data_IF_959830932978
#
_entry.id   IF_959830932978
#
_cell.length_a   1.000
_cell.length_b   1.000
_cell.length_c   1.000
_cell.angle_alpha   90.00
_cell.angle_beta   90.00
_cell.angle_gamma   90.00
#
_symmetry.space_group_name_H-M   'P 1'
#
loop_
_entity.id
_entity.type
_entity.pdbx_description
1 polymer ?
#
# COMPACT_ATOMS: atom_id res chain seq x y z
N UNK A 1 8.57 5.61 23.76
CA UNK A 1 7.35 5.89 24.17
C UNK A 1 5.98 5.77 23.07
N UNK A 2 5.31 5.13 23.83
CA UNK A 2 4.25 4.41 23.18
C UNK A 2 3.76 5.40 22.17
N UNK A 3 3.67 6.67 23.13
CA UNK A 3 2.90 7.98 21.85
C UNK A 3 3.63 7.88 20.87
N UNK A 4 4.68 8.09 20.90
CA UNK A 4 6.03 8.29 19.45
C UNK A 4 5.76 7.60 18.33
N UNK A 5 5.46 5.90 19.22
CA UNK A 5 5.49 4.85 18.18
C UNK A 5 4.06 4.89 17.60
N UNK A 6 3.10 5.10 17.94
CA UNK A 6 1.96 5.48 17.56
C UNK A 6 1.85 6.84 16.37
N UNK A 7 2.44 7.59 16.36
CA UNK A 7 2.22 8.75 15.80
C UNK A 7 3.15 8.14 14.08
N UNK A 8 4.37 7.76 14.48
CA UNK A 8 4.97 7.06 13.55
C UNK A 8 3.98 5.81 12.49
N UNK A 9 3.81 5.18 13.67
CA UNK A 9 2.62 3.90 12.88
C UNK A 9 1.57 4.78 11.94
N UNK A 10 1.08 5.90 12.69
CA UNK A 10 0.13 6.45 11.41
C UNK A 10 0.47 7.04 10.32
N UNK A 11 1.78 7.27 10.56
CA UNK A 11 2.56 8.59 9.02
C UNK A 11 2.77 7.75 8.55
N UNK A 12 3.56 6.33 8.49
CA UNK A 12 4.13 5.08 7.87
C UNK A 12 2.32 3.90 7.53
N UNK A 13 1.16 4.14 7.93
CA UNK A 13 -0.25 3.63 7.49
C UNK A 13 -0.08 2.08 7.70
N UNK A 14 0.17 2.04 9.41
CA UNK A 14 0.41 0.81 9.94
C UNK A 14 -0.61 0.84 11.43
N UNK A 15 -0.78 -0.44 11.33
CA UNK A 15 -1.38 -0.60 12.56
C UNK A 15 -0.90 -0.92 14.09
N UNK A 16 -0.14 -1.36 13.85
CA UNK A 16 0.96 -1.78 15.07
C UNK A 16 2.63 -2.01 14.71
N UNK A 17 3.40 -1.68 15.43
CA UNK A 17 4.71 -1.44 16.09
C UNK A 17 5.27 -1.88 16.97
N UNK A 18 5.80 -3.16 17.20
CA UNK A 18 6.86 -3.84 17.69
C UNK A 18 7.94 -3.51 17.79
N UNK A 19 9.11 -3.68 18.46
CA UNK A 19 10.31 -3.48 18.57
C UNK A 19 10.88 -4.76 19.88
N UNK A 20 11.78 -5.28 19.07
CA UNK A 20 12.57 -6.66 19.64
C UNK A 20 13.66 -6.45 20.01
N UNK A 21 14.01 -6.88 21.09
CA UNK A 21 15.56 -7.28 21.80
C UNK A 21 16.33 -8.40 20.20
N UNK A 22 17.45 -8.61 20.92
CA UNK A 22 18.23 -9.62 20.08
C UNK A 22 18.04 -11.00 19.97
N UNK A 23 16.88 -11.39 21.28
CA UNK A 23 16.55 -12.39 21.51
C UNK A 23 15.07 -12.95 21.11
N UNK A 24 14.58 -11.83 20.48
CA UNK A 24 13.35 -12.31 19.97
C UNK A 24 12.26 -11.64 20.78
N UNK A 25 12.36 -11.08 22.16
CA UNK A 25 11.53 -10.75 23.14
C UNK A 25 10.95 -9.49 22.63
N UNK A 26 9.60 -9.13 22.62
CA UNK A 26 9.02 -7.71 22.91
C UNK A 26 9.31 -6.53 23.89
N UNK A 27 9.68 -5.79 23.54
CA UNK A 27 10.56 -4.90 24.80
C UNK A 27 9.71 -3.59 24.49
N UNK A 28 9.10 -3.22 23.14
CA UNK A 28 8.48 -1.46 23.30
C UNK A 28 7.69 -2.23 22.22
N UNK A 29 6.62 -0.79 22.15
CA UNK A 29 5.43 -1.20 20.82
C UNK A 29 4.28 -0.22 21.07
N UNK A 30 3.68 0.00 19.74
CA UNK A 30 2.28 0.38 20.33
C UNK A 30 1.40 -0.15 21.29
N UNK A 31 1.92 -1.56 21.35
CA UNK A 31 0.32 -2.09 22.60
C UNK A 31 1.59 -2.36 23.31
N UNK A 32 1.22 -2.48 25.01
CA UNK A 32 2.18 -2.43 25.83
C UNK A 32 1.44 -4.07 26.26
N UNK A 33 0.42 -4.75 26.05
CA UNK A 33 0.14 -6.01 26.49
C UNK A 33 0.81 -6.60 25.81
N UNK A 34 1.33 -6.82 24.44
CA UNK A 34 2.37 -7.42 23.99
C UNK A 34 3.95 -7.63 24.85
N UNK A 35 4.27 -6.83 25.47
CA UNK A 35 5.77 -6.93 25.78
C UNK A 35 5.79 -8.34 26.68
N UNK A 36 6.91 -8.75 26.40
CA UNK A 36 7.77 -9.87 26.89
C UNK A 36 7.16 -11.32 26.41
N UNK A 37 6.52 -10.77 24.97
CA UNK A 37 6.08 -12.09 24.22
C UNK A 37 7.61 -12.45 23.17
N UNK A 38 7.65 -13.31 22.99
CA UNK A 38 8.86 -14.13 21.71
C UNK A 38 8.40 -14.47 21.19
N UNK A 39 8.97 -15.41 19.84
CA UNK A 39 9.25 -15.93 18.74
C UNK A 39 9.16 -17.32 19.73
N UNK A 40 8.91 -17.66 20.83
CA UNK A 40 8.19 -18.62 21.27
C UNK A 40 6.56 -18.91 21.64
N UNK A 41 6.33 -17.80 21.68
CA UNK A 41 4.89 -17.21 22.27
C UNK A 41 3.57 -17.53 21.67
N UNK A 42 3.54 -18.44 20.40
CA UNK A 42 2.86 -18.66 19.83
C UNK A 42 3.25 -19.24 18.34
N UNK A 43 2.41 -20.00 17.83
CA UNK A 43 2.86 -20.49 16.05
C UNK A 43 2.74 -19.31 15.25
N UNK A 44 2.48 -18.16 15.23
CA UNK A 44 2.10 -17.08 14.46
C UNK A 44 3.53 -16.37 14.90
N UNK A 45 3.62 -16.42 16.27
CA UNK A 45 5.34 -15.68 16.63
C UNK A 45 6.52 -16.66 15.71
N UNK A 46 6.09 -17.74 15.92
CA UNK A 46 7.06 -18.91 15.72
C UNK A 46 7.64 -19.00 14.29
N UNK A 47 6.88 -18.10 13.42
CA UNK A 47 7.18 -17.90 11.73
C UNK A 47 8.84 -17.13 11.72
N UNK A 48 8.60 -16.12 12.72
CA UNK A 48 9.79 -15.16 12.88
C UNK A 48 11.23 -15.65 13.07
N UNK A 49 11.35 -17.25 13.78
CA UNK A 49 12.25 -17.72 14.83
C UNK A 49 13.77 -17.54 13.63
N UNK A 50 13.62 -17.78 12.34
CA UNK A 50 14.68 -17.27 11.27
C UNK A 50 15.24 -16.15 11.90
N UNK A 51 14.88 -15.24 12.00
CA UNK A 51 15.36 -13.98 12.64
C UNK A 51 16.71 -14.32 13.92
N UNK A 52 16.60 -14.87 14.30
CA UNK A 52 17.35 -15.10 15.45
C UNK A 52 18.60 -15.57 14.94
N UNK A 53 18.33 -16.58 13.62
CA UNK A 53 20.17 -16.87 13.31
C UNK A 53 20.16 -16.35 11.78
N UNK A 54 19.67 -15.44 11.28
CA UNK A 54 20.31 -14.67 10.21
C UNK A 54 19.80 -13.24 10.36
N UNK A 55 21.15 -12.45 10.86
CA UNK A 55 20.65 -10.71 10.97
C UNK A 55 20.60 -10.10 9.52
N UNK A 56 20.40 -10.56 8.38
CA UNK A 56 20.29 -10.19 7.32
C UNK A 56 18.96 -10.23 6.33
N UNK A 57 18.28 -11.08 7.17
CA UNK A 57 16.78 -11.22 7.01
C UNK A 57 15.80 -10.27 6.99
N UNK A 58 15.03 -10.33 5.98
CA UNK A 58 13.73 -9.44 6.37
C UNK A 58 12.36 -10.31 5.74
N UNK A 59 11.54 -10.32 6.82
CA UNK A 59 10.54 -11.78 6.44
C UNK A 59 8.83 -10.99 6.29
N UNK A 60 8.09 -11.40 5.62
CA UNK A 60 7.20 -11.33 5.36
C UNK A 60 5.82 -12.28 6.24
N UNK A 61 4.96 -12.03 6.67
CA UNK A 61 3.91 -12.93 7.29
C UNK A 61 2.77 -12.82 6.42
N UNK A 62 2.23 -13.36 5.86
CA UNK A 62 0.53 -13.59 5.12
C UNK A 62 -0.50 -13.11 5.83
N UNK A 63 -1.58 -13.33 5.45
CA UNK A 63 -2.82 -12.76 6.31
C UNK A 63 -3.07 -13.87 7.60
N UNK A 64 -2.23 -13.58 8.92
CA UNK A 64 -2.26 -14.78 9.80
C UNK A 64 -3.09 -13.98 10.97
N UNK A 65 -3.72 -14.99 11.84
CA UNK A 65 -4.34 -14.39 13.44
C UNK A 65 -3.15 -14.31 14.30
N UNK A 66 -3.22 -12.86 14.69
CA UNK A 66 -2.08 -12.93 16.02
C UNK A 66 -2.02 -13.80 16.72
N UNK A 67 -1.47 -14.22 18.02
CA UNK A 67 -1.17 -14.62 18.84
C UNK A 67 -2.22 -14.34 19.84
N UNK A 68 -2.36 -12.98 20.13
CA UNK A 68 -2.74 -12.38 21.34
C UNK A 68 -4.04 -12.53 21.22
N UNK A 69 -4.81 -12.10 20.29
CA UNK A 69 -6.04 -11.44 19.80
C UNK A 69 -6.66 -12.53 18.50
N UNK A 70 -6.38 -13.30 18.17
CA UNK A 70 -6.59 -13.70 16.43
C UNK A 70 -7.13 -12.60 15.89
N UNK A 71 -6.51 -11.82 15.72
CA UNK A 71 -7.07 -10.74 14.73
C UNK A 71 -5.99 -10.52 13.94
N UNK A 72 -6.71 -10.34 12.60
CA UNK A 72 -6.01 -11.04 11.32
C UNK A 72 -5.16 -9.77 11.09
N UNK A 73 -4.31 -10.24 10.64
CA UNK A 73 -2.87 -9.16 10.64
C UNK A 73 -1.96 -9.58 9.36
N UNK A 74 -1.03 -8.71 8.75
CA UNK A 74 0.07 -9.18 7.66
C UNK A 74 0.81 -8.52 8.59
N UNK A 75 2.30 -9.23 8.91
CA UNK A 75 3.43 -8.74 9.51
C UNK A 75 4.51 -8.99 8.47
N UNK A 76 5.74 -7.72 8.83
CA UNK A 76 7.00 -8.05 8.30
C UNK A 76 8.09 -7.70 9.30
N UNK A 77 9.17 -7.86 9.61
CA UNK A 77 10.34 -7.77 9.98
C UNK A 77 11.63 -7.81 10.00
N UNK A 78 12.62 -6.72 10.43
CA UNK A 78 13.66 -6.50 9.91
C UNK A 78 14.47 -6.44 11.29
N UNK A 79 15.68 -6.22 11.12
CA UNK A 79 17.10 -5.99 11.90
C UNK A 79 16.97 -4.29 11.40
N UNK A 80 17.58 -3.88 12.40
CA UNK A 80 18.38 -2.41 12.42
C UNK A 80 19.75 -2.82 11.88
N UNK A 81 20.22 -2.03 11.21
CA UNK A 81 21.57 -1.85 10.39
C UNK A 81 22.65 -2.42 11.34
N UNK A 82 22.43 -2.20 12.59
CA UNK A 82 23.59 -2.45 13.97
C UNK A 82 23.41 -4.03 14.45
N UNK A 83 21.66 -4.82 13.74
CA UNK A 83 21.89 -6.03 14.41
C UNK A 83 21.65 -6.52 15.71
N UNK A 84 21.10 -5.31 16.46
CA UNK A 84 21.15 -5.24 17.92
C UNK A 84 19.96 -5.87 18.39
N UNK A 85 18.87 -4.74 17.47
CA UNK A 85 16.98 -4.87 17.63
C UNK A 85 16.22 -5.56 16.31
N UNK A 86 15.28 -5.68 16.80
CA UNK A 86 14.12 -5.72 15.13
C UNK A 86 13.33 -5.06 15.49
N UNK A 87 12.81 -4.48 14.29
CA UNK A 87 11.44 -3.69 14.20
C UNK A 87 10.43 -4.72 13.49
N UNK A 88 8.97 -5.20 13.97
CA UNK A 88 7.98 -5.27 12.89
C UNK A 88 6.78 -4.26 13.06
N UNK A 89 6.47 -4.59 11.56
CA UNK A 89 5.13 -3.77 11.70
C UNK A 89 3.86 -4.54 10.93
N UNK A 90 2.67 -4.51 11.40
CA UNK A 90 1.39 -5.23 11.43
C UNK A 90 0.46 -4.63 10.80
N UNK A 91 -0.40 -4.95 9.76
CA UNK A 91 -1.18 -3.95 8.71
C UNK A 91 -2.16 -4.99 8.75
N UNK A 92 -3.30 -4.38 8.98
CA UNK A 92 -5.18 -5.19 8.70
C UNK A 92 -5.07 -4.86 7.35
N UNK A 93 -5.56 -6.45 6.43
CA UNK A 93 -5.97 -6.69 5.26
C UNK A 93 -6.93 -5.11 4.95
N UNK A 94 -7.82 -5.03 5.66
CA UNK A 94 -8.94 -3.88 5.50
C UNK A 94 -8.66 -2.84 5.19
N UNK A 95 -6.95 -2.46 5.49
CA UNK A 95 -6.48 -0.79 5.48
C UNK A 95 -5.74 -1.18 4.04
N UNK A 96 -4.98 -2.30 4.21
CA UNK A 96 -4.14 -2.64 2.93
C UNK A 96 -4.97 -2.41 1.71
N UNK A 97 -6.42 -3.27 1.53
CA UNK A 97 -6.95 -3.22 0.43
C UNK A 97 -7.61 -1.27 0.21
N UNK A 98 -7.91 -0.69 1.47
CA UNK A 98 -8.10 0.52 1.36
C UNK A 98 -6.99 1.59 0.56
N UNK A 99 -5.69 1.07 1.06
CA UNK A 99 -4.46 2.29 0.50
C UNK A 99 -4.15 1.54 -0.94
N UNK A 100 -4.68 0.46 -1.32
CA UNK A 100 -4.43 -0.13 -2.52
C UNK A 100 -5.27 0.47 -3.72
N UNK A 101 -6.52 0.74 -3.08
CA UNK A 101 -8.08 1.06 -3.50
C UNK A 101 -7.69 2.72 -3.94
N UNK A 102 -7.16 3.50 -3.03
CA UNK A 102 -6.84 4.81 -2.93
C UNK A 102 -5.22 5.09 -4.09
N UNK A 103 -4.57 4.51 -4.14
CA UNK A 103 -3.57 4.41 -5.28
C UNK A 103 -4.02 3.63 -6.42
N UNK A 104 -5.24 3.02 -6.42
CA UNK A 104 -5.73 2.76 -8.29
C UNK A 104 -5.88 3.99 -9.58
N UNK A 105 -5.60 3.84 -10.34
CA UNK A 105 -5.43 4.68 -11.22
C UNK A 105 -6.56 5.79 -11.80
N UNK A 106 -7.87 4.71 -11.17
CA UNK A 106 -9.10 5.17 -11.40
C UNK A 106 -9.50 6.37 -10.00
N UNK A 107 -8.59 6.19 -9.17
CA UNK A 107 -8.91 7.34 -8.00
C UNK A 107 -8.16 8.50 -7.76
N UNK A 108 -7.29 7.89 -8.75
CA UNK A 108 -6.16 9.52 -8.42
C UNK A 108 -6.31 10.39 -9.50
N UNK A 109 -6.83 9.57 -11.01
CA UNK A 109 -7.09 10.71 -12.03
C UNK A 109 -8.63 11.20 -11.67
N UNK A 110 -9.49 10.53 -11.30
CA UNK A 110 -10.75 11.01 -10.46
C UNK A 110 -10.63 12.49 -9.61
N UNK A 111 -9.84 11.99 -8.60
CA UNK A 111 -9.29 13.70 -8.31
C UNK A 111 -8.41 14.56 -9.21
N UNK A 112 -8.02 14.48 -9.73
CA UNK A 112 -7.63 15.62 -10.39
C UNK A 112 -8.01 16.79 -10.81
N UNK A 113 -7.31 18.00 -10.51
CA UNK A 113 -8.15 19.03 -10.83
C UNK A 113 -8.43 19.56 -12.24
N UNK A 114 -9.40 19.67 -13.19
CA UNK A 114 -9.86 19.88 -14.15
C UNK A 114 -10.18 21.41 -14.49
N UNK A 115 -9.91 22.10 -15.37
CA UNK A 115 -10.42 23.47 -15.70
C UNK A 115 -11.53 22.66 -16.83
N UNK A 116 -12.61 23.82 -16.53
CA UNK A 116 -14.00 23.77 -17.57
C UNK A 116 -13.55 23.22 -18.62
N UNK A 117 -14.52 21.89 -19.16
CA UNK A 117 -14.10 21.65 -20.67
C UNK A 117 -12.74 20.76 -21.00
N UNK A 118 -12.02 20.33 -19.96
CA UNK A 118 -10.99 19.30 -20.09
C UNK A 118 -11.81 18.16 -19.41
N UNK A 119 -10.76 16.72 -19.98
CA UNK A 119 -11.38 15.31 -19.70
C UNK A 119 -9.75 15.17 -19.70
N UNK A 120 -9.58 14.40 -18.33
CA UNK A 120 -8.27 13.44 -18.57
C UNK A 120 -8.58 12.50 -18.03
N UNK A 121 -7.87 11.12 -18.86
CA UNK A 121 -7.94 9.87 -18.97
C UNK A 121 -6.85 9.11 -18.76
N UNK A 122 -6.65 7.79 -18.63
CA UNK A 122 -5.51 6.80 -18.89
C UNK A 122 -6.18 6.16 -19.16
N UNK A 123 -5.49 5.06 -20.21
CA UNK A 123 -6.00 3.79 -20.56
C UNK A 123 -4.61 2.87 -20.61
N UNK A 124 -5.28 1.71 -20.84
CA UNK A 124 -4.22 0.51 -20.72
C UNK A 124 -3.63 0.24 -22.22
N UNK A 125 -1.76 0.87 -22.35
CA UNK A 125 -1.28 1.04 -23.65
C UNK A 125 -2.08 -0.64 -24.85
N UNK A 126 -1.86 -1.50 -24.55
CA UNK A 126 -2.54 -2.53 -24.98
C UNK A 126 -3.17 -2.88 -25.47
N UNK A 127 -4.61 -2.82 -24.54
CA UNK A 127 -5.74 -3.53 -24.23
C UNK A 127 -6.70 -1.92 -25.07
N UNK A 128 -6.70 -0.86 -24.63
CA UNK A 128 -6.77 0.50 -25.40
C UNK A 128 -8.40 0.81 -24.46
N UNK A 129 -8.24 0.40 -23.23
CA UNK A 129 -9.10 -0.02 -22.51
C UNK A 129 -8.83 1.24 -21.05
N UNK A 130 -10.03 2.31 -21.10
CA UNK A 130 -9.81 3.52 -19.72
C UNK A 130 -9.70 2.81 -18.86
N UNK A 131 -8.68 3.06 -17.65
CA UNK A 131 -8.49 2.38 -16.40
C UNK A 131 -8.76 3.52 -15.42
N UNK A 132 -8.28 4.91 -15.66
CA UNK A 132 -8.82 5.93 -14.78
C UNK A 132 -9.00 7.08 -16.11
N UNK A 133 -10.39 7.88 -15.29
CA UNK A 133 -11.08 8.82 -16.20
C UNK A 133 -11.31 9.94 -15.21
N UNK A 134 -11.20 11.33 -15.35
CA UNK A 134 -11.82 12.63 -14.54
C UNK A 134 -13.88 12.17 -14.99
N UNK A 135 -14.12 11.84 -15.81
CA UNK A 135 -15.34 11.04 -15.75
C UNK A 135 -15.42 9.90 -15.89
N UNK A 136 -16.07 9.56 -14.41
CA UNK A 136 -15.64 7.89 -14.32
C UNK A 136 -16.49 6.94 -15.28
N UNK A 137 -17.71 7.82 -15.85
CA UNK A 137 -18.53 6.82 -16.85
C UNK A 137 -17.79 6.66 -18.11
N UNK A 138 -16.77 7.38 -18.38
CA UNK A 138 -15.40 6.48 -19.55
C UNK A 138 -14.61 5.47 -19.09
N UNK A 139 -14.42 5.08 -17.24
CA UNK A 139 -13.61 3.90 -16.98
C UNK A 139 -14.41 2.88 -17.85
N UNK A 140 -13.38 1.75 -18.24
CA UNK A 140 -13.71 0.91 -19.13
C UNK A 140 -14.18 0.58 -20.53
N UNK A 141 -14.59 1.88 -20.77
CA UNK A 141 -14.70 2.56 -22.35
C UNK A 141 -13.54 2.24 -23.00
N UNK A 142 -13.02 1.26 -24.19
CA UNK A 142 -11.92 1.11 -25.12
C UNK A 142 -11.98 2.68 -25.71
N UNK A 143 -10.60 3.13 -25.91
CA UNK A 143 -10.73 4.45 -25.99
C UNK A 143 -10.62 4.98 -27.47
N UNK A 144 -10.92 4.06 -29.08
CA UNK A 144 -11.10 4.04 -30.24
C UNK A 144 -12.80 4.54 -29.95
N UNK A 145 -13.70 4.18 -29.21
CA UNK A 145 -14.86 4.49 -28.74
C UNK A 145 -15.24 5.86 -28.56
N UNK A 146 -14.15 6.42 -27.99
CA UNK A 146 -14.03 7.77 -27.06
C UNK A 146 -13.87 8.77 -28.38
N UNK A 147 -12.97 8.78 -29.32
CA UNK A 147 -12.24 9.54 -30.03
C UNK A 147 -12.64 9.84 -31.25
N UNK A 148 -13.53 10.84 -31.64
CA UNK A 148 -13.54 11.40 -32.64
C UNK A 148 -12.89 11.99 -33.62
N UNK A 149 -12.16 12.43 -33.46
CA UNK A 149 -10.71 13.00 -34.42
C UNK A 149 -9.34 12.79 -33.31
N UNK A 150 -8.51 13.24 -33.91
CA UNK A 150 -7.49 13.03 -33.68
C UNK A 150 -6.14 14.62 -34.21
N UNK A 151 -6.25 15.75 -33.38
CA UNK A 151 -5.48 16.76 -33.80
C UNK A 151 -4.30 16.40 -33.56
N UNK A 152 -3.43 16.76 -34.43
CA UNK A 152 -1.96 17.00 -34.53
C UNK A 152 -1.10 16.62 -33.64
N UNK A 153 0.03 15.85 -33.86
CA UNK A 153 1.29 15.61 -32.83
C UNK A 153 1.87 17.06 -32.53
N UNK A 154 1.94 17.52 -31.20
CA UNK A 154 2.55 18.45 -30.87
C UNK A 154 4.38 17.67 -31.12
N UNK A 155 5.39 18.38 -31.07
CA UNK A 155 6.86 17.83 -31.08
C UNK A 155 6.91 16.97 -29.78
N UNK A 156 8.29 16.34 -29.69
CA UNK A 156 9.14 15.83 -28.67
C UNK A 156 8.61 15.06 -27.60
N UNK A 157 7.48 15.31 -26.82
CA UNK A 157 6.70 14.84 -25.93
C UNK A 157 5.29 14.23 -26.77
N UNK A 158 4.81 13.00 -26.29
CA UNK A 158 4.17 12.15 -27.05
C UNK A 158 2.67 12.67 -26.21
N UNK A 159 2.27 13.96 -26.32
CA UNK A 159 1.40 14.65 -25.85
C UNK A 159 0.67 14.44 -27.31
N UNK A 160 -0.90 13.81 -27.21
CA UNK A 160 -1.73 13.35 -27.85
C UNK A 160 -3.08 14.07 -27.64
N UNK A 161 -3.50 15.20 -28.43
CA UNK A 161 -4.71 16.22 -28.11
C UNK A 161 -5.71 15.33 -28.56
N UNK A 162 -6.79 15.03 -27.97
CA UNK A 162 -7.80 13.79 -28.52
C UNK A 162 -9.36 14.80 -28.33
N UNK A 163 -10.13 15.13 -29.17
CA UNK A 163 -12.02 15.33 -29.45
C UNK A 163 -12.51 14.69 -29.00
N UNK A 164 -13.18 14.07 -28.06
CA UNK A 164 -14.52 13.75 -27.69
C UNK A 164 -15.32 13.70 -28.08
N UNK A 165 -16.31 13.11 -28.54
CA UNK A 165 -17.45 13.71 -29.04
C UNK A 165 -18.05 13.84 -28.13
N UNK A 166 -18.85 14.96 -27.91
CA UNK A 166 -19.82 14.86 -27.27
C UNK A 166 -21.07 15.20 -27.23
N UNK A 167 -22.07 14.27 -26.90
CA UNK A 167 -23.27 15.04 -27.08
C UNK A 167 -23.68 16.29 -26.98
N UNK A 168 -24.34 17.12 -27.54
CA UNK A 168 -24.87 18.30 -27.50
C UNK A 168 -26.22 18.09 -26.85
#
# INVERSE_FOLDING_TARGET
>A
DVEELQKIADLILVDEIHLFDKNGYIYSGTLPKYYGFSFDSGEQMEYFKPMLTDKKLTMCQDVTPNTAEGKELMYAITWNEAGTRMIQVGIEPKRLLKELKQNEISAVVSDMPVYKGIEIFVADSQTKIVKGATDSRQIGVKLEGLVVSSDKKSGETDVRFIRIGGKR
#
